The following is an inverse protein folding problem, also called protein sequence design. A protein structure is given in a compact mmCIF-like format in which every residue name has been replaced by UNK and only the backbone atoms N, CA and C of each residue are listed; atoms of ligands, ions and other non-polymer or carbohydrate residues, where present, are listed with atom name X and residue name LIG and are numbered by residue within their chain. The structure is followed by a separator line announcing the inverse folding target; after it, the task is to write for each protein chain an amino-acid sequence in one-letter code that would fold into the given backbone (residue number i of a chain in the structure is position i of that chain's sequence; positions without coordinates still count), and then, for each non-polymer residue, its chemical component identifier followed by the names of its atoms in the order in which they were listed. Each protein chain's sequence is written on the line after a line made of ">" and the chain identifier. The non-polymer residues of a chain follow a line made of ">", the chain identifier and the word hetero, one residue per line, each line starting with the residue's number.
data_IF_596087396854
#
_entry.id   IF_596087396854
#
_cell.length_a   1.000
_cell.length_b   1.000
_cell.length_c   1.000
_cell.angle_alpha   90.00
_cell.angle_beta   90.00
_cell.angle_gamma   90.00
#
_symmetry.space_group_name_H-M   'P 1'
#
loop_
_entity.id
_entity.type
_entity.pdbx_description
1 polymer ?
#
# COMPACT_ATOMS: atom_id res chain seq x y z
N UNK A 1 -9.37 10.69 -4.89
CA UNK A 1 -8.12 9.79 -3.68
C UNK A 1 -9.06 8.45 -2.96
N UNK A 2 -9.94 8.59 -2.99
CA UNK A 2 -10.44 7.62 -1.70
C UNK A 2 -10.73 6.25 -3.50
N UNK A 3 -11.07 6.21 -4.17
CA UNK A 3 -10.84 5.20 -4.65
C UNK A 3 -10.45 4.77 -5.85
N UNK A 4 -9.02 5.20 -5.61
CA UNK A 4 -7.71 4.90 -6.47
C UNK A 4 -6.92 3.81 -4.94
N UNK A 5 -7.15 4.40 -3.80
CA UNK A 5 -6.44 3.76 -2.75
C UNK A 5 -7.40 2.36 -2.44
N UNK A 6 -8.90 2.28 -2.82
CA UNK A 6 -9.26 0.77 -2.87
C UNK A 6 -9.09 0.20 -3.94
N UNK A 7 -8.38 0.39 -4.82
CA UNK A 7 -7.99 -0.26 -6.30
C UNK A 7 -6.96 -0.99 -5.82
N UNK A 8 -5.90 0.10 -4.83
CA UNK A 8 -4.55 -0.33 -4.80
C UNK A 8 -4.62 -1.34 -3.64
N UNK A 9 -5.00 -0.92 -2.48
CA UNK A 9 -5.36 -2.34 -1.39
C UNK A 9 -5.74 -3.64 -2.30
N UNK A 10 -6.77 -3.82 -3.11
CA UNK A 10 -7.26 -4.40 -3.40
C UNK A 10 -6.37 -5.25 -4.39
N UNK A 11 -5.60 -4.76 -4.87
CA UNK A 11 -4.47 -5.17 -5.95
C UNK A 11 -3.21 -5.71 -4.75
N UNK A 12 -2.95 -4.92 -3.94
CA UNK A 12 -2.33 -5.66 -3.07
C UNK A 12 -2.71 -7.24 -2.22
N UNK A 13 -3.97 -7.09 -1.93
CA UNK A 13 -4.59 -7.83 -1.17
C UNK A 13 -4.76 -9.20 -2.15
N UNK A 14 -4.50 -9.44 -3.17
CA UNK A 14 -4.55 -10.04 -4.41
C UNK A 14 -3.18 -10.72 -4.90
N UNK A 15 -2.30 -9.77 -5.22
CA UNK A 15 -0.86 -10.08 -4.98
C UNK A 15 -0.37 -11.30 -3.56
N UNK A 16 -0.69 -10.67 -2.23
CA UNK A 16 0.09 -11.22 -1.20
C UNK A 16 -0.80 -12.37 -1.46
N UNK A 17 -2.61 -12.82 -1.54
CA UNK A 17 -3.17 -14.26 -1.74
C UNK A 17 -2.28 -15.04 -2.77
N UNK A 18 -1.95 -14.51 -3.82
CA UNK A 18 -0.99 -15.43 -5.06
C UNK A 18 -0.16 -15.61 -4.35
N UNK A 19 0.41 -15.45 -3.63
CA UNK A 19 2.47 -15.20 -3.26
C UNK A 19 1.82 -16.42 -2.16
N UNK A 20 0.69 -16.62 -1.28
CA UNK A 20 0.80 -17.33 -0.18
C UNK A 20 0.17 -18.84 -0.51
N UNK A 21 -0.14 -18.79 -2.16
CA UNK A 21 -0.51 -20.02 -2.76
C UNK A 21 -2.56 -20.23 -2.90
N UNK A 22 -2.70 -19.38 -2.29
CA UNK A 22 -4.13 -18.65 -2.27
C UNK A 22 -4.90 -18.23 -4.05
N UNK A 23 -4.28 -18.20 -4.87
CA UNK A 23 -4.28 -17.46 -5.71
C UNK A 23 -5.38 -17.67 -6.82
N UNK A 24 -6.47 -18.84 -6.47
CA UNK A 24 -7.72 -19.14 -7.64
C UNK A 24 -8.92 -18.91 -6.43
N UNK A 25 -8.82 -19.05 -5.10
CA UNK A 25 -9.95 -18.51 -4.50
C UNK A 25 -11.41 -17.26 -4.45
N UNK A 26 -10.43 -16.29 -5.11
CA UNK A 26 -11.26 -14.97 -4.96
C UNK A 26 -11.18 -14.12 -5.89
N UNK A 27 -11.94 -13.95 -6.72
CA UNK A 27 -11.96 -13.36 -7.71
C UNK A 27 -11.34 -11.59 -7.56
N UNK A 28 -11.10 -10.48 -8.18
CA UNK A 28 -10.41 -9.37 -7.73
C UNK A 28 -11.88 -8.68 -7.75
N UNK A 29 -13.19 -8.98 -8.31
CA UNK A 29 -14.20 -7.77 -7.82
C UNK A 29 -14.39 -8.92 -6.63
N UNK A 30 -14.52 -9.95 -6.47
CA UNK A 30 -14.92 -9.90 -4.82
C UNK A 30 -14.30 -9.85 -4.08
N UNK A 31 -13.03 -9.81 -4.09
CA UNK A 31 -12.06 -8.70 -2.90
C UNK A 31 -12.85 -6.99 -2.79
N UNK A 32 -13.03 -6.95 -3.45
CA UNK A 32 -13.27 -4.74 -3.55
C UNK A 32 -15.00 -5.33 -2.93
N UNK A 33 -15.89 -6.28 -3.42
CA UNK A 33 -17.07 -6.32 -2.62
C UNK A 33 -17.35 -6.59 -1.25
N UNK A 34 -16.14 -7.67 -0.81
CA UNK A 34 -15.64 -7.84 0.63
C UNK A 34 -15.01 -6.67 1.26
N UNK A 35 -14.59 -5.98 0.74
CA UNK A 35 -14.22 -4.55 1.09
C UNK A 35 -14.91 -3.71 1.36
N UNK A 36 -16.14 -3.60 0.51
CA UNK A 36 -17.03 -2.21 0.34
C UNK A 36 -18.50 -2.92 1.72
N UNK A 37 -18.50 -4.36 1.59
CA UNK A 37 -19.30 -4.71 2.91
C UNK A 37 -18.82 -4.28 4.13
N UNK A 38 -17.34 -4.33 4.33
CA UNK A 38 -16.73 -4.65 5.85
C UNK A 38 -16.70 -2.80 6.15
N UNK A 39 -16.24 -1.75 5.06
CA UNK A 39 -16.26 -0.55 5.24
C UNK A 39 -17.49 -0.05 5.66
N UNK A 40 -19.03 -0.47 4.87
CA UNK A 40 -19.77 0.25 4.83
C UNK A 40 -20.45 0.30 6.23
N UNK A 41 -20.53 -0.76 7.29
CA UNK A 41 -21.05 -0.71 8.95
C UNK A 41 -20.20 0.73 9.50
N UNK A 42 -19.15 0.88 9.39
CA UNK A 42 -18.20 2.23 9.88
C UNK A 42 -18.53 3.39 8.87
N UNK A 43 -18.95 3.32 8.00
CA UNK A 43 -20.10 4.89 7.59
C UNK A 43 -21.14 5.03 8.43
N UNK A 44 -21.62 4.10 9.31
CA UNK A 44 -22.87 4.99 10.09
C UNK A 44 -22.26 5.10 11.60
N UNK A 45 -20.86 4.97 11.71
CA UNK A 45 -20.51 5.56 13.40
C UNK A 45 -20.26 6.58 12.88
N UNK A 46 -20.89 7.40 13.96
CA UNK A 46 -21.10 9.65 13.46
C UNK A 46 -19.88 10.06 14.94
N UNK A 47 -19.53 9.17 15.43
CA UNK A 47 -18.18 9.21 16.53
C UNK A 47 -17.06 8.33 16.10
N UNK A 48 -16.08 9.08 15.44
CA UNK A 48 -14.67 8.43 15.46
C UNK A 48 -13.71 8.65 16.48
N UNK A 49 -14.01 9.57 17.55
CA UNK A 49 -13.38 9.57 18.95
C UNK A 49 -12.02 8.15 19.54
N UNK A 50 -13.31 7.12 19.25
CA UNK A 50 -12.98 5.95 19.41
C UNK A 50 -11.98 5.07 18.48
N UNK A 51 -11.62 5.86 17.52
CA UNK A 51 -10.43 5.28 16.53
C UNK A 51 -9.45 5.87 16.26
N UNK A 52 -9.27 6.78 17.25
CA UNK A 52 -7.27 7.79 17.49
C UNK A 52 -7.09 6.69 17.90
N UNK A 53 -7.35 5.65 18.69
CA UNK A 53 -6.03 4.46 19.08
C UNK A 53 -5.76 3.28 18.29
N UNK A 54 -6.84 3.20 17.32
CA UNK A 54 -6.60 1.97 16.14
C UNK A 54 -5.88 3.20 15.03
N UNK A 55 -6.03 4.40 14.97
CA UNK A 55 -5.43 4.85 13.77
C UNK A 55 -3.77 5.07 14.92
N UNK A 56 -3.16 5.18 15.59
CA UNK A 56 -2.16 5.33 15.80
C UNK A 56 -1.86 4.39 16.06
N UNK A 57 -2.44 2.46 16.55
CA UNK A 57 -1.62 1.08 15.97
C UNK A 57 -1.33 0.94 14.55
N UNK A 58 -2.43 1.50 13.82
CA UNK A 58 -1.78 1.53 12.15
C UNK A 58 -1.13 2.25 11.54
N UNK A 59 -0.86 3.51 12.42
CA UNK A 59 0.82 4.14 12.14
C UNK A 59 1.86 3.70 12.57
N UNK A 60 1.83 2.78 13.78
CA UNK A 60 3.19 1.96 14.20
C UNK A 60 3.48 1.06 13.31
N UNK A 61 2.60 0.70 12.78
CA UNK A 61 2.88 -0.82 11.76
C UNK A 61 2.92 -0.41 10.84
N UNK A 62 2.47 0.67 10.09
CA UNK A 62 2.63 1.39 9.02
C UNK A 62 4.52 1.81 8.78
N UNK A 63 4.55 2.29 9.66
CA UNK A 63 6.21 2.91 10.28
C UNK A 63 7.22 1.27 10.58
N UNK A 64 6.86 0.69 10.75
CA UNK A 64 7.11 -0.75 11.20
C UNK A 64 7.57 -1.40 10.15
N UNK A 65 6.53 -1.56 9.24
CA UNK A 65 6.87 -1.91 7.91
C UNK A 65 8.02 -1.05 7.07
N UNK A 66 7.65 0.01 6.89
CA UNK A 66 8.53 0.95 6.21
C UNK A 66 10.33 0.61 6.18
N UNK A 67 10.33 0.40 7.97
CA UNK A 67 11.63 0.18 8.62
C UNK A 67 11.99 -1.30 8.21
N UNK A 68 11.21 -2.20 7.94
CA UNK A 68 11.64 -3.45 7.48
C UNK A 68 11.96 -3.89 5.95
N UNK A 69 11.41 -2.94 5.31
CA UNK A 69 11.62 -3.01 3.75
C UNK A 69 12.91 -2.48 3.91
N UNK A 70 12.93 -1.76 4.20
CA UNK A 70 14.41 -0.80 4.12
C UNK A 70 15.29 -1.51 4.75
N UNK A 71 15.52 -2.26 6.15
CA UNK A 71 16.36 -2.99 6.84
C UNK A 71 16.64 -4.17 5.12
N UNK A 72 15.63 -5.09 5.42
CA UNK A 72 15.80 -6.26 4.28
C UNK A 72 16.33 -5.88 2.95
N UNK A 73 16.19 -4.91 2.10
CA UNK A 73 16.87 -4.19 1.07
C UNK A 73 17.97 -3.68 1.15
N UNK A 74 17.89 -3.29 2.31
CA UNK A 74 19.34 -3.02 2.11
C UNK A 74 20.34 -3.84 2.30
N UNK A 75 20.21 -4.70 3.35
CA UNK A 75 20.89 -6.53 3.52
C UNK A 75 20.89 -7.24 2.47
N UNK A 76 20.03 -7.14 1.44
CA UNK A 76 19.99 -7.89 0.28
C UNK A 76 20.59 -7.24 -0.79
N UNK A 77 20.62 -5.79 -0.88
CA UNK A 77 21.57 -5.03 -1.45
C UNK A 77 22.74 -5.63 -1.16
N UNK A 78 23.08 -5.40 0.09
CA UNK A 78 24.54 -6.04 0.28
C UNK A 78 24.74 -7.57 0.19
N UNK A 79 24.18 -8.43 -0.06
CA UNK A 79 24.27 -10.08 -0.07
C UNK A 79 24.26 -9.78 -1.70
N UNK A 80 23.57 -9.41 -2.25
CA UNK A 80 23.03 -9.55 -3.47
C UNK A 80 23.59 -8.70 -5.06
N UNK A 81 23.97 -7.83 -4.27
CA UNK A 81 23.90 -6.20 -5.14
C UNK A 81 23.07 -5.78 -5.93
N UNK A 82 23.55 -5.09 -6.85
CA UNK A 82 22.02 -4.61 -7.89
C UNK A 82 21.23 -5.43 -8.32
N UNK A 83 19.99 -5.98 -8.61
CA UNK A 83 19.23 -6.97 -9.38
C UNK A 83 19.82 -6.09 -11.38
N UNK A 84 19.76 -7.18 -11.78
CA UNK A 84 20.20 -6.81 -13.63
C UNK A 84 18.81 -6.00 -14.03
N UNK A 85 17.24 -6.04 -13.80
CA UNK A 85 16.70 -5.49 -13.88
C UNK A 85 16.68 -3.82 -13.32
N UNK A 86 17.30 -3.33 -12.76
CA UNK A 86 17.01 -2.30 -12.14
C UNK A 86 17.69 -0.87 -13.24
N UNK A 87 16.45 -0.70 -14.09
CA UNK A 87 16.98 0.80 -14.85
C UNK A 87 17.63 1.76 -14.07
N UNK A 88 18.53 2.42 -14.90
CA UNK A 88 18.84 3.89 -14.42
C UNK A 88 17.98 4.68 -14.87
N UNK A 89 17.98 6.11 -13.73
CA UNK A 89 17.10 6.79 -14.31
C UNK A 89 16.84 7.36 -15.64
N UNK A 90 15.84 7.59 -16.02
CA UNK A 90 15.56 8.02 -17.78
C UNK A 90 14.57 9.70 -17.26
N UNK A 91 15.76 11.05 -18.03
CA UNK A 91 15.37 12.24 -18.09
C UNK A 91 14.25 12.14 -18.39
N UNK A 92 13.71 11.58 -19.61
CA UNK A 92 12.12 11.38 -20.30
C UNK A 92 10.91 11.51 -19.43
N UNK A 93 10.86 10.41 -18.51
CA UNK A 93 10.19 10.04 -17.35
C UNK A 93 9.90 10.99 -15.87
N UNK A 94 11.53 12.16 -15.75
CA UNK A 94 11.33 13.34 -14.97
C UNK A 94 9.88 13.79 -14.16
N UNK A 95 9.09 14.60 -15.41
CA UNK A 95 7.55 14.93 -14.56
C UNK A 95 6.99 13.90 -14.51
N UNK A 96 6.64 12.46 -14.69
CA UNK A 96 5.99 11.43 -14.36
C UNK A 96 6.63 10.97 -12.85
N UNK A 97 7.89 10.61 -12.60
CA UNK A 97 8.18 10.60 -11.34
C UNK A 97 7.86 11.78 -10.62
N UNK A 98 7.67 13.03 -10.97
CA UNK A 98 8.12 14.08 -9.78
C UNK A 98 6.38 14.39 -9.47
N UNK A 99 5.37 14.22 -10.62
CA UNK A 99 4.10 13.91 -10.28
C UNK A 99 3.55 12.76 -9.38
N UNK A 100 4.21 11.50 -9.64
CA UNK A 100 3.84 10.67 -9.08
C UNK A 100 4.26 10.64 -7.66
N UNK A 101 5.50 11.32 -7.02
CA UNK A 101 5.88 11.41 -6.18
C UNK A 101 4.99 12.46 -5.19
N UNK A 102 4.56 13.75 -5.65
CA UNK A 102 3.64 14.90 -6.08
C UNK A 102 2.32 13.97 -4.76
N UNK A 103 1.91 13.34 -5.52
CA UNK A 103 0.59 12.46 -5.22
C UNK A 103 0.97 11.25 -3.92
N UNK A 104 2.29 10.87 -3.80
CA UNK A 104 2.70 10.45 -2.96
C UNK A 104 2.40 10.99 -1.55
N UNK A 105 2.59 11.96 -1.70
CA UNK A 105 2.94 13.26 -0.51
C UNK A 105 1.88 13.60 -0.09
N UNK A 106 0.52 13.89 -0.87
CA UNK A 106 -0.52 14.69 -1.35
C UNK A 106 -1.25 14.63 0.24
N UNK A 107 -0.53 13.43 1.00
CA UNK A 107 -1.43 13.31 2.21
C UNK A 107 -0.98 13.77 3.70
N UNK A 108 0.30 14.55 3.04
CA UNK A 108 1.35 14.96 4.37
C UNK A 108 0.84 16.45 4.91
N UNK A 109 0.10 17.14 3.53
CA UNK A 109 -0.55 18.38 4.19
C UNK A 109 -1.47 18.71 5.59
N UNK A 110 -1.46 17.66 5.82
CA UNK A 110 -3.31 18.54 6.65
C UNK A 110 -2.39 17.75 7.85
#
# INVERSE_FOLDING_TARGET
>A
LRSRYFIFVSTTIDDVLRSLGAGTLISKHGIIVIMAICELPFTFIHRLEGLTAINAIATALIFFSLVAVVVVSVTHLREFGVHEDVTSFQPSTLYLFIGSALFALEGMAI
#
